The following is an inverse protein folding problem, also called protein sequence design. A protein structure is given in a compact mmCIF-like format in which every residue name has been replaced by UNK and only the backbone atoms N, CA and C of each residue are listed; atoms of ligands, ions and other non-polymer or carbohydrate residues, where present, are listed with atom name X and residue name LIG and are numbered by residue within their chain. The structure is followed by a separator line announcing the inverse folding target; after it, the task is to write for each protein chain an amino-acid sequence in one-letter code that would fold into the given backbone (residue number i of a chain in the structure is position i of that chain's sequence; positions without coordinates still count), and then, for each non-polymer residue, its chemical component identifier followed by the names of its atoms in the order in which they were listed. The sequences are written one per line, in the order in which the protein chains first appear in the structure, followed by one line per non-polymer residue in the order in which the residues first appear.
data_IF_623349208272
#
_entry.id   IF_623349208272
#
_cell.length_a   1.000
_cell.length_b   1.000
_cell.length_c   1.000
_cell.angle_alpha   90.00
_cell.angle_beta   90.00
_cell.angle_gamma   90.00
#
_symmetry.space_group_name_H-M   'P 1'
#
loop_
_entity.id
_entity.type
_entity.pdbx_description
1 polymer ?
#
# COMPACT_ATOMS: atom_id res chain seq x y z
N UNK A 1 -6.48 17.15 30.97
CA UNK A 1 -6.06 17.16 29.13
C UNK A 1 -5.02 15.36 29.17
N UNK A 2 -5.83 14.68 28.33
CA UNK A 2 -5.02 13.11 28.49
C UNK A 2 -3.84 13.63 27.23
N UNK A 3 -2.70 12.93 28.71
CA UNK A 3 -1.31 12.98 27.98
C UNK A 3 -1.09 12.74 26.59
N UNK A 4 -0.80 12.83 25.17
CA UNK A 4 -0.36 12.50 24.61
C UNK A 4 0.93 11.99 24.13
N UNK A 5 0.62 10.14 23.70
CA UNK A 5 2.07 9.53 23.76
C UNK A 5 2.39 8.56 22.95
N UNK A 6 3.11 8.17 22.33
CA UNK A 6 3.38 7.51 21.24
C UNK A 6 2.17 6.35 21.33
N UNK A 7 2.62 6.28 22.47
CA UNK A 7 1.56 4.45 22.53
C UNK A 7 0.17 4.74 22.50
N UNK A 8 -0.46 5.95 23.31
CA UNK A 8 -1.74 6.22 22.50
C UNK A 8 -2.25 6.81 21.44
N UNK A 9 -1.22 7.52 20.96
CA UNK A 9 -1.56 7.67 19.26
C UNK A 9 -1.91 6.70 18.60
N UNK A 10 -0.49 5.38 18.55
CA UNK A 10 -0.55 4.07 18.55
C UNK A 10 -1.96 3.54 18.53
N UNK A 11 -2.75 3.02 19.70
CA UNK A 11 -3.66 3.02 19.96
C UNK A 11 -5.18 3.23 19.25
N UNK A 12 -4.65 4.83 19.30
CA UNK A 12 -5.95 5.63 18.47
C UNK A 12 -5.99 4.97 16.83
N UNK A 13 -4.90 5.29 16.11
CA UNK A 13 -4.61 4.85 14.70
C UNK A 13 -5.15 3.77 14.74
N UNK A 14 -4.85 2.22 15.10
CA UNK A 14 -5.72 1.25 14.92
C UNK A 14 -6.69 1.26 15.31
N UNK A 15 -7.74 1.82 16.29
CA UNK A 15 -9.18 2.10 16.42
C UNK A 15 -10.34 2.44 15.50
N UNK A 16 -9.13 3.75 14.98
CA UNK A 16 -9.51 4.65 13.74
C UNK A 16 -9.28 3.28 12.42
N UNK A 17 -8.44 2.90 11.79
CA UNK A 17 -7.88 2.06 10.99
C UNK A 17 -9.06 0.98 10.86
N UNK A 18 -9.09 0.22 11.74
CA UNK A 18 -10.44 -0.63 12.16
C UNK A 18 -12.02 -0.30 11.42
N UNK A 19 -12.33 1.02 12.36
CA UNK A 19 -13.23 1.27 11.77
C UNK A 19 -13.74 2.18 10.89
N UNK A 20 -12.64 2.28 10.10
CA UNK A 20 -12.58 3.19 8.74
C UNK A 20 -12.45 1.73 7.77
N UNK A 21 -12.28 0.29 8.27
CA UNK A 21 -12.71 -0.82 7.87
C UNK A 21 -11.53 -1.47 6.44
N UNK A 22 -10.09 -1.18 7.69
CA UNK A 22 -8.57 -1.22 7.17
C UNK A 22 -8.83 -2.60 8.16
N UNK A 23 -8.40 -4.16 8.00
CA UNK A 23 -8.20 -4.70 8.70
C UNK A 23 -6.97 -4.57 9.45
N UNK A 24 -5.55 -4.30 8.94
CA UNK A 24 -4.25 -4.70 9.63
C UNK A 24 -3.75 -2.87 9.66
N UNK A 25 -3.23 -2.51 10.42
CA UNK A 25 -2.78 -1.47 10.61
C UNK A 25 -1.44 -1.08 11.18
N UNK A 26 -0.45 -0.43 10.75
CA UNK A 26 0.56 -0.48 11.99
C UNK A 26 1.61 0.69 11.42
N UNK A 27 2.46 1.28 12.50
CA UNK A 27 3.44 2.10 12.67
C UNK A 27 4.49 1.71 11.70
N UNK A 28 5.51 2.53 10.94
CA UNK A 28 6.45 1.83 10.15
C UNK A 28 7.57 3.12 10.33
N UNK A 29 8.54 2.75 10.43
CA UNK A 29 9.48 4.30 10.08
C UNK A 29 9.77 4.35 9.11
N UNK A 30 10.07 5.60 8.85
CA UNK A 30 10.55 6.59 7.67
C UNK A 30 12.29 6.43 7.11
N UNK A 31 12.67 5.81 7.64
CA UNK A 31 14.02 5.48 7.36
C UNK A 31 14.02 4.07 6.37
N UNK A 32 14.44 4.61 4.91
CA UNK A 32 14.17 3.74 3.68
C UNK A 32 15.88 3.32 2.87
N UNK A 33 16.82 3.71 3.76
CA UNK A 33 17.94 3.91 2.71
C UNK A 33 18.42 2.46 2.52
N UNK A 34 18.11 1.06 3.54
CA UNK A 34 18.32 -0.24 2.97
C UNK A 34 17.64 -0.54 1.88
N UNK A 35 16.11 -0.26 2.01
CA UNK A 35 14.73 -0.13 0.75
C UNK A 35 15.54 0.10 -1.00
N UNK A 36 15.76 1.36 -0.31
CA UNK A 36 15.61 2.45 -1.78
C UNK A 36 17.42 1.73 -2.59
N UNK A 37 18.29 1.19 -1.70
CA UNK A 37 19.09 1.00 -2.40
C UNK A 37 19.13 -0.49 -3.31
N UNK A 38 18.08 -1.11 -2.15
CA UNK A 38 17.88 -2.24 -2.75
C UNK A 38 16.71 -2.21 -4.20
N UNK A 39 15.97 -1.34 -3.87
CA UNK A 39 15.26 -0.45 -4.64
C UNK A 39 16.28 0.14 -6.78
N UNK A 40 17.29 0.56 -5.95
CA UNK A 40 18.06 1.06 -7.13
C UNK A 40 18.62 -0.41 -7.96
N UNK A 41 19.25 -0.86 -6.67
CA UNK A 41 20.10 -2.49 -7.63
C UNK A 41 18.83 -2.95 -8.55
N UNK A 42 17.83 -3.19 -7.93
CA UNK A 42 16.67 -4.04 -9.23
C UNK A 42 16.24 -3.15 -10.20
N UNK A 43 16.06 -2.31 -10.28
CA UNK A 43 16.17 -0.76 -11.18
C UNK A 43 17.54 -0.99 -12.70
N UNK A 44 18.54 -1.37 -11.57
CA UNK A 44 19.47 -1.03 -12.32
C UNK A 44 19.92 -2.53 -13.20
N UNK A 45 19.14 -3.52 -12.62
CA UNK A 45 19.15 -4.91 -13.25
C UNK A 45 18.23 -4.52 -14.75
N UNK A 46 17.59 -3.71 -15.36
CA UNK A 46 16.12 -3.76 -15.41
C UNK A 46 15.60 -4.34 -15.58
N UNK A 47 15.23 -4.78 -14.18
CA UNK A 47 13.62 -5.66 -13.42
C UNK A 47 12.30 -5.19 -13.85
N UNK A 48 12.77 -3.47 -13.82
CA UNK A 48 11.74 -2.75 -14.27
C UNK A 48 10.66 -3.04 -15.78
N UNK A 49 11.54 -3.56 -16.71
CA UNK A 49 10.89 -3.96 -17.71
C UNK A 49 10.31 -2.92 -18.53
N UNK A 50 9.13 -2.07 -18.74
CA UNK A 50 8.58 -0.80 -19.60
C UNK A 50 8.49 0.10 -18.59
N UNK A 51 8.39 -0.43 -16.98
CA UNK A 51 7.58 0.59 -16.13
C UNK A 51 8.25 1.99 -16.17
N UNK A 52 8.59 2.82 -16.82
CA UNK A 52 9.86 4.33 -16.67
C UNK A 52 8.98 4.75 -15.17
N UNK A 53 7.59 5.03 -15.20
CA UNK A 53 7.15 5.46 -13.57
C UNK A 53 7.92 5.36 -12.60
N UNK A 54 8.64 3.97 -12.28
CA UNK A 54 9.70 3.45 -11.31
C UNK A 54 10.85 4.52 -11.35
N UNK A 55 11.46 4.72 -12.69
CA UNK A 55 12.69 5.33 -12.95
C UNK A 55 12.40 6.61 -12.38
N UNK A 56 11.64 7.36 -12.74
CA UNK A 56 11.50 9.05 -13.20
C UNK A 56 11.71 8.97 -11.42
N UNK A 57 11.23 8.81 -10.73
CA UNK A 57 10.88 9.08 -9.50
C UNK A 57 11.71 8.64 -8.46
N UNK A 58 12.72 8.06 -8.65
CA UNK A 58 13.42 6.78 -7.95
C UNK A 58 13.90 7.47 -6.62
N UNK A 59 14.52 8.56 -6.70
CA UNK A 59 15.09 10.00 -5.66
C UNK A 59 13.95 10.11 -4.26
N UNK A 60 12.53 10.66 -5.16
CA UNK A 60 11.55 10.58 -3.78
C UNK A 60 11.28 9.70 -3.48
N UNK A 61 11.35 8.87 -3.25
CA UNK A 61 11.10 7.64 -2.78
C UNK A 61 12.07 7.06 -1.76
N UNK A 62 13.48 8.03 -1.63
CA UNK A 62 14.57 7.69 -0.51
C UNK A 62 14.68 8.05 0.56
N UNK A 63 13.13 8.84 0.75
CA UNK A 63 12.69 9.54 2.00
C UNK A 63 11.25 10.20 1.93
N UNK A 64 10.65 9.95 3.28
CA UNK A 64 9.51 10.94 2.58
C UNK A 64 9.50 12.00 3.31
N UNK A 65 10.79 12.37 3.98
CA UNK A 65 10.53 13.78 3.58
C UNK A 65 11.00 14.84 2.76
N UNK A 66 11.46 14.05 1.46
CA UNK A 66 11.10 15.08 0.44
C UNK A 66 10.00 15.16 -0.24
N UNK A 67 9.28 14.54 0.66
CA UNK A 67 7.85 14.55 0.17
C UNK A 67 6.75 15.94 1.03
N UNK A 68 6.39 15.05 2.29
CA UNK A 68 6.32 15.96 3.29
C UNK A 68 7.08 15.96 4.42
N UNK A 69 7.83 17.41 4.69
CA UNK A 69 8.90 17.84 5.69
C UNK A 69 8.41 17.14 6.77
N UNK A 70 9.43 17.05 8.10
CA UNK A 70 9.24 16.91 8.83
C UNK A 70 7.76 15.37 9.67
N UNK A 71 7.75 14.58 8.67
CA UNK A 71 7.20 13.12 8.87
C UNK A 71 8.43 12.73 9.38
N UNK A 72 7.40 12.10 10.75
CA UNK A 72 8.66 11.07 12.13
C UNK A 72 7.82 9.61 11.29
N UNK A 73 7.12 9.20 11.54
CA UNK A 73 5.97 7.88 11.38
C UNK A 73 5.55 7.75 10.11
N UNK A 74 5.16 6.42 9.51
CA UNK A 74 4.22 6.32 8.83
C UNK A 74 3.07 5.49 8.92
N UNK A 75 1.29 5.86 9.33
CA UNK A 75 0.34 4.70 9.34
C UNK A 75 0.59 3.48 7.98
N UNK A 76 0.91 2.50 7.98
CA UNK A 76 0.35 1.46 6.98
C UNK A 76 -0.72 0.68 7.21
N UNK A 77 -1.84 0.50 6.33
CA UNK A 77 -3.05 0.26 6.65
C UNK A 77 -3.23 -0.91 5.80
N UNK A 78 -3.54 -2.14 5.84
CA UNK A 78 -3.78 -2.89 4.93
C UNK A 78 -5.35 -3.53 4.39
N UNK A 79 -5.90 -3.83 3.07
CA UNK A 79 -7.52 -4.59 2.98
C UNK A 79 -7.27 -5.56 2.46
N UNK A 80 -7.80 -6.43 2.84
CA UNK A 80 -7.96 -7.93 1.81
C UNK A 80 -9.19 -7.62 1.05
N UNK A 81 -8.32 -8.03 -0.35
CA UNK A 81 -9.28 -7.73 -1.50
C UNK A 81 -10.01 -9.15 -2.24
N UNK A 82 -9.54 -10.45 -1.50
CA UNK A 82 -9.40 -11.56 -1.36
C UNK A 82 -11.08 -11.87 -1.40
N UNK A 83 -11.90 -11.99 -2.76
CA UNK A 83 -13.37 -12.44 -2.92
C UNK A 83 -13.53 -13.66 -2.45
N UNK A 84 -14.64 -13.95 -1.42
CA UNK A 84 -15.01 -15.18 -0.73
C UNK A 84 -16.04 -15.30 -1.56
N UNK A 85 -16.27 -15.16 -2.85
CA UNK A 85 -17.59 -15.85 -4.13
C UNK A 85 -16.16 -16.07 -4.40
N UNK A 86 -16.43 -17.75 -4.86
CA UNK A 86 -16.15 -18.72 -5.97
C UNK A 86 -16.56 -17.62 -6.95
N UNK A 87 -15.65 -17.62 -7.99
CA UNK A 87 -16.56 -17.33 -9.33
C UNK A 87 -16.82 -18.40 -9.86
N UNK A 88 -18.01 -18.77 -9.74
CA UNK A 88 -18.91 -19.70 -9.77
C UNK A 88 -19.04 -19.56 -11.73
N UNK A 89 -18.96 -18.09 -11.60
CA UNK A 89 -19.28 -18.01 -13.72
C UNK A 89 -18.23 -17.69 -14.22
N UNK A 90 -17.29 -18.45 -13.70
CA UNK A 90 -16.34 -19.49 -15.44
C UNK A 90 -16.79 -20.60 -15.66
N UNK A 91 -17.96 -20.29 -16.73
CA UNK A 91 -18.69 -20.96 -17.59
C UNK A 91 -17.02 -21.86 -18.31
N UNK A 92 -17.16 -23.30 -17.92
CA UNK A 92 -16.28 -24.21 -18.83
C UNK A 92 -16.10 -24.04 -19.84
N UNK A 93 -16.43 -23.04 -20.75
CA UNK A 93 -16.37 -22.81 -22.16
C UNK A 93 -14.77 -22.25 -22.30
N UNK A 94 -13.80 -22.89 -23.09
CA UNK A 94 -12.33 -23.03 -22.89
C UNK A 94 -11.65 -21.97 -23.10
N UNK A 95 -12.89 -20.72 -23.61
CA UNK A 95 -12.21 -19.23 -24.48
C UNK A 95 -12.30 -18.35 -23.16
N UNK A 96 -12.06 -18.14 -22.15
CA UNK A 96 -11.82 -17.04 -21.42
C UNK A 96 -10.40 -17.06 -20.84
N UNK A 97 -9.72 -15.74 -20.99
CA UNK A 97 -8.63 -15.20 -20.00
C UNK A 97 -9.25 -14.78 -18.49
N UNK A 98 -8.24 -15.05 -17.93
CA UNK A 98 -8.27 -14.99 -16.38
C UNK A 98 -7.55 -13.09 -15.83
N UNK A 99 -8.64 -12.49 -15.15
CA UNK A 99 -8.20 -11.10 -14.44
C UNK A 99 -7.88 -11.70 -13.41
N UNK A 100 -6.44 -10.87 -12.59
CA UNK A 100 -5.96 -10.58 -11.41
C UNK A 100 -7.11 -10.50 -10.52
N UNK A 101 -6.96 -10.66 -9.67
CA UNK A 101 -8.30 -10.61 -7.99
C UNK A 101 -8.42 -9.26 -8.07
N UNK A 102 -7.04 -8.85 -7.69
CA UNK A 102 -6.85 -7.09 -7.69
C UNK A 102 -7.29 -5.87 -7.84
N UNK A 103 -7.71 -6.88 -9.61
CA UNK A 103 -8.21 -5.78 -10.90
C UNK A 103 -9.76 -6.23 -10.56
N UNK A 104 -10.51 -7.04 -9.75
CA UNK A 104 -12.04 -7.12 -10.04
C UNK A 104 -12.80 -6.74 -9.05
N UNK A 105 -13.75 -6.43 -9.63
CA UNK A 105 -14.50 -5.08 -9.19
C UNK A 105 -14.48 -3.17 -9.82
N UNK A 106 -14.47 -3.13 -8.46
CA UNK A 106 -13.64 -1.26 -8.20
C UNK A 106 -13.01 -0.97 -8.31
N UNK A 107 -12.28 -0.27 -8.81
CA UNK A 107 -11.15 0.59 -8.78
C UNK A 107 -10.53 1.18 -7.22
N UNK A 108 -9.67 0.03 -6.72
CA UNK A 108 -9.34 0.19 -5.50
C UNK A 108 -8.72 1.33 -4.88
N UNK A 109 -8.24 2.03 -5.36
CA UNK A 109 -7.66 3.63 -5.53
C UNK A 109 -9.00 4.64 -4.56
N UNK A 110 -9.85 4.67 -5.37
CA UNK A 110 -11.55 5.22 -5.02
C UNK A 110 -11.28 4.97 -3.83
N UNK A 111 -12.11 3.61 -3.26
CA UNK A 111 -12.96 3.36 -1.86
C UNK A 111 -11.16 3.34 -0.46
N UNK A 112 -9.92 3.38 -0.83
CA UNK A 112 -9.19 3.26 -0.16
C UNK A 112 -9.37 4.40 0.12
N UNK A 113 -8.55 5.59 -0.84
CA UNK A 113 -8.72 7.06 -0.74
C UNK A 113 -10.48 7.58 0.03
N UNK A 114 -10.94 7.10 0.07
CA UNK A 114 -12.14 7.22 0.64
C UNK A 114 -12.39 7.03 2.67
N UNK A 115 -11.69 6.07 2.61
CA UNK A 115 -11.74 5.33 3.81
C UNK A 115 -10.29 6.25 4.68
N UNK A 116 -9.37 7.00 3.97
CA UNK A 116 -8.23 7.49 4.00
C UNK A 116 -8.85 9.31 4.66
#
# INVERSE_FOLDING_TARGET
MTEITPKSLHNKCQILSKKHGFEISGIASISLEKEHQRYLSWINKGYAGEMEYLKKNSELRSSLEKIWPNTKSALVVGIQYKSNKKNTKLSSSDNHGKIAEYAQGGDYHKFIKKRL
#
